data_IF_877549265382
#
_entry.id   IF_877549265382
#
_cell.length_a   1.000
_cell.length_b   1.000
_cell.length_c   1.000
_cell.angle_alpha   90.00
_cell.angle_beta   90.00
_cell.angle_gamma   90.00
#
_symmetry.space_group_name_H-M   'P 1'
#
loop_
_entity.id
_entity.type
_entity.pdbx_description
1 polymer ?
#
# COMPACT_ATOMS: atom_id res chain seq x y z
N UNK A 1 -13.76 13.34 -4.73
CA UNK A 1 -12.58 13.13 -4.95
C UNK A 1 -12.23 12.54 -6.20
N UNK A 2 -11.55 12.44 -6.98
CA UNK A 2 -11.06 11.87 -8.47
C UNK A 2 -10.02 10.36 -8.33
N UNK A 3 -10.38 9.25 -7.99
CA UNK A 3 -9.88 8.24 -7.57
C UNK A 3 -8.82 8.09 -8.79
N UNK A 4 -7.51 8.10 -8.33
CA UNK A 4 -7.05 7.01 -9.43
C UNK A 4 -7.12 6.09 -10.16
N UNK A 5 -7.77 4.83 -9.20
CA UNK A 5 -7.99 3.46 -9.23
C UNK A 5 -9.53 3.87 -9.62
N UNK A 6 -10.58 4.40 -10.62
CA UNK A 6 -11.89 4.41 -10.66
C UNK A 6 -12.64 2.67 -10.18
N UNK A 7 -12.35 2.26 -10.77
CA UNK A 7 -12.91 0.57 -11.02
C UNK A 7 -12.57 -0.05 -9.74
N UNK A 8 -11.34 0.10 -8.85
CA UNK A 8 -11.43 -0.48 -7.36
C UNK A 8 -12.23 0.54 -6.61
N UNK A 9 -12.54 2.10 -6.82
CA UNK A 9 -13.29 2.60 -6.12
C UNK A 9 -14.74 1.96 -5.98
N UNK A 10 -15.23 1.51 -7.38
CA UNK A 10 -16.50 1.43 -7.73
C UNK A 10 -16.40 -0.09 -6.25
N UNK A 11 -15.87 -0.74 -5.95
CA UNK A 11 -16.30 -1.50 -4.64
C UNK A 11 -15.68 -3.09 -5.45
N UNK A 12 -14.43 -3.17 -6.62
CA UNK A 12 -13.79 -4.50 -6.50
C UNK A 12 -13.33 -4.61 -5.56
N UNK A 13 -12.43 -3.42 -5.28
CA UNK A 13 -11.28 -3.63 -4.35
C UNK A 13 -11.99 -4.98 -2.91
N UNK A 14 -13.26 -4.19 -2.47
CA UNK A 14 -14.06 -4.91 -1.85
C UNK A 14 -14.03 -6.67 -1.88
N UNK A 15 -13.62 -7.32 -2.81
CA UNK A 15 -13.62 -8.48 -3.41
C UNK A 15 -12.34 -8.93 -3.01
N UNK A 16 -11.37 -8.47 -3.08
CA UNK A 16 -9.64 -8.94 -2.85
C UNK A 16 -9.98 -9.17 -1.34
N UNK A 17 -9.58 -10.39 -0.80
CA UNK A 17 -8.79 -10.88 0.72
C UNK A 17 -7.98 -9.44 1.14
N UNK A 18 -7.65 -9.32 2.46
CA UNK A 18 -6.82 -8.69 3.00
C UNK A 18 -5.62 -9.02 2.63
N UNK A 19 -5.24 -10.04 2.38
CA UNK A 19 -3.80 -10.75 1.62
C UNK A 19 -3.81 -9.98 0.25
N UNK A 20 -4.85 -10.47 -0.29
CA UNK A 20 -4.65 -9.80 -2.10
C UNK A 20 -4.51 -8.02 -1.89
N UNK A 21 -5.65 -7.64 -0.85
CA UNK A 21 -5.53 -5.94 -0.68
C UNK A 21 -3.92 -5.74 -0.55
N UNK A 22 -3.43 -6.16 0.46
CA UNK A 22 -1.70 -5.44 1.03
C UNK A 22 -0.67 -6.24 -0.01
N UNK A 23 -1.34 -7.61 -0.91
CA UNK A 23 -0.28 -7.62 -1.65
C UNK A 23 -0.14 -6.88 -2.83
N UNK A 24 -1.48 -5.68 -3.45
CA UNK A 24 -1.72 -4.86 -4.52
C UNK A 24 -0.68 -3.58 -3.64
N UNK A 25 -1.00 -3.03 -2.38
CA UNK A 25 -0.63 -2.72 -1.77
C UNK A 25 0.94 -2.35 -1.89
N UNK A 26 1.74 -3.56 -1.39
CA UNK A 26 2.85 -3.75 -1.55
C UNK A 26 3.36 -3.64 -2.57
N UNK A 27 2.85 -3.97 -4.10
CA UNK A 27 2.92 -3.88 -5.38
C UNK A 27 3.70 -2.36 -5.91
N UNK A 28 2.48 -1.31 -5.23
CA UNK A 28 2.55 0.51 -5.39
C UNK A 28 3.92 0.71 -4.49
N UNK A 29 4.10 0.39 -3.54
CA UNK A 29 5.45 0.54 -2.67
C UNK A 29 6.60 0.18 -3.25
N UNK A 30 6.47 -1.17 -3.75
CA UNK A 30 7.87 -1.80 -4.62
C UNK A 30 8.36 -0.61 -6.11
N UNK A 31 6.88 -0.20 -6.56
CA UNK A 31 7.38 0.81 -7.73
C UNK A 31 7.63 1.96 -7.02
N UNK A 32 6.94 2.46 -5.87
CA UNK A 32 7.46 4.33 -5.49
C UNK A 32 9.30 3.64 -5.39
N UNK A 33 9.59 2.92 -4.99
CA UNK A 33 11.06 2.83 -4.25
C UNK A 33 11.83 2.20 -5.64
N UNK A 34 11.78 1.72 -6.73
CA UNK A 34 12.14 1.21 -7.75
C UNK A 34 12.10 2.32 -8.94
N UNK A 35 11.04 3.18 -8.73
CA UNK A 35 11.45 4.74 -9.44
C UNK A 35 12.28 6.00 -8.94
N UNK A 36 12.33 5.98 -7.57
CA UNK A 36 12.97 6.90 -6.63
C UNK A 36 13.76 7.36 -7.30
N UNK A 37 14.89 6.96 -7.75
CA UNK A 37 16.31 7.69 -8.74
C UNK A 37 15.87 7.60 -9.67
N UNK A 38 15.04 7.13 -10.70
CA UNK A 38 15.34 6.66 -12.23
C UNK A 38 14.28 7.63 -12.78
N UNK A 39 13.12 8.08 -11.87
CA UNK A 39 11.74 9.07 -12.72
C UNK A 39 11.63 9.61 -11.17
N UNK A 40 11.25 10.43 -10.50
CA UNK A 40 10.70 11.09 -9.11
C UNK A 40 9.27 11.13 -9.53
N UNK A 41 8.51 11.32 -11.00
CA UNK A 41 6.86 11.82 -11.22
C UNK A 41 6.53 10.10 -10.93
N UNK A 42 7.22 9.17 -11.55
CA UNK A 42 6.54 7.56 -11.43
C UNK A 42 6.63 7.61 -9.88
N UNK A 43 7.48 7.44 -9.51
CA UNK A 43 7.81 7.42 -7.87
C UNK A 43 6.79 8.18 -7.20
N UNK A 44 6.36 9.07 -6.95
CA UNK A 44 5.30 9.80 -6.40
C UNK A 44 3.66 9.12 -6.92
N UNK A 45 4.15 8.75 -8.44
CA UNK A 45 2.60 8.59 -8.78
C UNK A 45 2.30 7.38 -8.16
N UNK A 46 3.40 6.51 -7.80
CA UNK A 46 2.87 4.86 -7.37
C UNK A 46 3.13 5.09 -6.05
N UNK A 47 3.22 6.19 -4.86
CA UNK A 47 3.59 6.64 -3.82
C UNK A 47 1.86 7.21 -3.75
N UNK A 48 1.02 7.62 -4.00
CA UNK A 48 0.12 8.69 -3.97
C UNK A 48 -0.98 6.89 -4.84
N UNK A 49 -0.91 6.18 -5.31
CA UNK A 49 -1.22 4.83 -5.47
C UNK A 49 -1.16 3.59 -4.14
N UNK A 50 -0.45 3.69 -4.19
CA UNK A 50 0.19 2.55 -2.49
C UNK A 50 -1.07 3.57 -1.08
N UNK A 51 -0.91 4.68 -1.29
CA UNK A 51 -1.47 5.80 0.13
C UNK A 51 -3.27 5.28 -0.36
N UNK A 52 -3.69 5.30 -1.77
CA UNK A 52 -5.29 5.36 -2.34
C UNK A 52 -5.73 4.07 -1.79
N UNK A 53 -4.66 2.97 -1.99
CA UNK A 53 -5.17 1.63 -1.72
C UNK A 53 -5.19 1.21 -0.10
N UNK A 54 -4.33 1.71 0.37
CA UNK A 54 -4.54 1.41 2.05
C UNK A 54 -5.39 2.11 2.07
N UNK A 55 -6.41 3.79 1.96
CA UNK A 55 -7.49 4.24 2.50
C UNK A 55 -8.68 3.21 1.85
N UNK A 56 -8.64 2.63 0.26
CA UNK A 56 -9.38 1.15 0.60
C UNK A 56 -9.48 0.57 1.49
N UNK A 57 -8.76 -0.11 1.55
CA UNK A 57 -8.43 -1.13 2.60
C UNK A 57 -8.58 -0.78 4.64
N UNK A 58 -8.59 0.57 4.30
CA UNK A 58 -9.37 0.91 6.42
C UNK A 58 -10.69 1.24 5.99
N UNK A 59 -11.08 1.78 4.57
CA UNK A 59 -12.65 1.53 4.66
C UNK A 59 -13.43 0.38 4.38
N UNK A 60 -12.62 -0.52 4.25
CA UNK A 60 -13.51 -1.86 3.87
C UNK A 60 -13.91 -2.51 5.06
N UNK A 61 -15.09 -2.66 4.88
CA UNK A 61 -16.19 -2.88 6.61
C UNK A 61 -15.23 -4.57 6.80
N UNK A 62 -15.24 -5.32 6.18
CA UNK A 62 -14.47 -6.65 6.72
C UNK A 62 -12.48 -7.05 7.33
N UNK A 63 -12.21 -5.67 7.18
CA UNK A 63 -11.19 -5.90 8.09
C UNK A 63 -10.99 -4.27 9.34
N UNK A 64 -12.40 -4.63 10.14
CA UNK A 64 -12.18 -3.56 11.00
C UNK A 64 -11.54 -4.18 12.00
N UNK A 65 -11.56 -5.61 12.17
CA UNK A 65 -10.55 -6.06 13.19
C UNK A 65 -9.02 -5.47 13.09
N UNK A 66 -8.57 -5.34 12.00
CA UNK A 66 -7.06 -4.68 11.77
C UNK A 66 -6.98 -3.18 11.36
N UNK A 67 -8.25 -2.37 11.24
CA UNK A 67 -7.95 -0.98 11.26
C UNK A 67 -6.75 -0.26 11.81
N UNK A 68 -6.39 -0.35 13.17
CA UNK A 68 -5.18 -0.06 13.99
C UNK A 68 -4.01 0.15 13.03
N UNK A 69 -3.63 -1.34 12.49
CA UNK A 69 -2.50 -1.63 12.07
C UNK A 69 -2.43 -1.14 10.54
N UNK A 70 -3.30 -1.11 9.53
CA UNK A 70 -3.55 -0.82 8.21
C UNK A 70 -3.34 1.15 8.59
N UNK A 71 -4.07 1.56 9.09
CA UNK A 71 -3.76 3.20 9.94
C UNK A 71 -2.37 3.09 10.22
N UNK A 72 -1.46 2.20 10.93
CA UNK A 72 -0.41 2.65 10.92
C UNK A 72 0.68 2.29 9.99
N UNK A 73 0.39 1.86 8.89
CA UNK A 73 0.97 1.50 7.77
C UNK A 73 0.60 2.93 6.93
N UNK A 74 -0.44 3.24 6.69
CA UNK A 74 -0.51 4.61 6.02
C UNK A 74 0.21 5.54 6.85
N UNK A 75 0.56 5.73 7.92
CA UNK A 75 1.08 7.04 8.48
C UNK A 75 2.71 6.59 8.52
N UNK A 76 2.78 5.46 8.72
CA UNK A 76 4.41 5.23 8.13
C UNK A 76 4.85 5.21 7.16
N UNK A 77 4.42 5.07 5.55
CA UNK A 77 4.34 4.92 4.36
C UNK A 77 4.11 6.48 3.94
N UNK A 78 3.59 7.41 4.75
CA UNK A 78 3.46 8.58 4.33
C UNK A 78 4.70 9.72 5.02
N UNK A 79 5.28 9.18 6.63
CA UNK A 79 5.99 9.65 7.47
C UNK A 79 7.76 9.03 6.45
N UNK A 80 7.81 7.72 6.10
CA UNK A 80 9.18 7.36 5.44
C UNK A 80 9.18 8.11 3.61
N UNK A 81 8.29 8.27 3.25
CA UNK A 81 8.01 9.03 1.78
C UNK A 81 8.17 10.29 1.99
N UNK A 82 7.48 11.11 2.48
CA UNK A 82 8.14 12.58 3.16
C UNK A 82 9.30 12.97 3.62
N UNK A 83 10.01 11.85 4.16
CA UNK A 83 11.02 12.39 5.11
C UNK A 83 11.07 12.56 6.27
N UNK A 84 10.25 12.36 6.87
CA UNK A 84 9.40 12.88 8.77
C UNK A 84 10.34 11.64 9.25
N UNK A 85 11.35 11.92 10.37
CA UNK A 85 12.12 10.82 11.04
C UNK A 85 11.55 9.81 11.75
N UNK A 86 9.78 9.95 11.90
CA UNK A 86 9.36 9.80 13.17
C UNK A 86 9.58 8.19 13.57
N UNK A 87 8.82 7.56 12.34
CA UNK A 87 9.39 5.71 12.79
C UNK A 87 10.67 5.38 11.74
N UNK A 88 11.31 6.39 10.78
CA UNK A 88 12.44 5.99 10.53
C UNK A 88 12.69 4.29 9.96
N UNK A 89 11.44 3.77 9.11
CA UNK A 89 11.59 2.57 8.34
C UNK A 89 12.45 2.49 6.88
N UNK A 90 12.67 1.90 6.58
CA UNK A 90 13.99 1.48 5.32
C UNK A 90 13.11 0.90 4.38
N UNK A 91 13.47 1.33 2.83
CA UNK A 91 13.57 0.41 1.82
C UNK A 91 12.93 -1.08 1.73
N UNK A 92 14.00 -1.55 2.62
CA UNK A 92 14.81 -3.07 2.94
C UNK A 92 13.66 -3.52 3.90
N UNK A 93 12.83 -2.79 5.04
CA UNK A 93 12.21 -2.92 5.82
C UNK A 93 10.44 -3.52 4.86
N UNK A 94 10.24 -2.09 4.10
CA UNK A 94 9.26 -2.13 3.52
C UNK A 94 8.81 -3.15 2.42
N UNK A 95 9.85 -3.84 1.83
CA UNK A 95 9.75 -4.65 0.98
C UNK A 95 9.77 -6.28 1.77
N UNK A 96 10.46 -6.45 3.21
CA UNK A 96 10.66 -7.59 3.90
C UNK A 96 8.83 -7.79 4.09
N UNK A 97 8.52 -6.59 4.86
CA UNK A 97 7.45 -6.72 4.99
C UNK A 97 5.96 -7.09 4.22
N UNK A 98 5.84 -6.68 3.24
CA UNK A 98 5.15 -6.51 1.70
C UNK A 98 5.47 -7.66 0.73
N UNK A 99 7.07 -8.48 1.11
CA UNK A 99 6.66 -9.93 0.98
C UNK A 99 6.10 -11.02 0.83
N UNK A 100 5.78 -10.87 2.45
CA UNK A 100 4.86 -12.11 3.44
C UNK A 100 3.81 -12.10 2.32
N UNK A 101 3.18 -10.68 2.09
CA UNK A 101 1.65 -10.66 1.79
C UNK A 101 1.58 -11.44 -0.10
N UNK A 102 2.67 -11.06 -1.01
CA UNK A 102 3.07 -10.95 -2.00
C UNK A 102 2.92 -13.02 -2.43
N UNK A 103 3.92 -13.15 -1.48
CA UNK A 103 4.03 -14.82 -1.67
C UNK A 103 3.00 -15.27 -0.96
N UNK A 104 2.12 -14.88 0.31
CA UNK A 104 0.75 -15.54 0.42
C UNK A 104 -0.55 -15.47 -0.35
N UNK A 105 -0.40 -14.23 -1.49
CA UNK A 105 -1.58 -14.35 -2.37
C UNK A 105 -1.58 -14.89 -3.41
N UNK A 106 0.31 -15.23 -3.84
CA UNK A 106 0.31 -16.57 -4.46
C UNK A 106 -0.12 -18.33 -4.45
N UNK A 107 0.12 -17.93 -2.86
CA UNK A 107 -0.66 -19.48 -2.50
C UNK A 107 -2.02 -20.03 -2.42
N UNK A 108 -2.71 -18.78 -2.37
CA UNK A 108 -4.22 -18.84 -2.11
C UNK A 108 -4.68 -18.48 -3.51
N UNK A 109 -4.13 -18.45 -4.63
CA UNK A 109 -4.83 -18.98 -5.77
C UNK A 109 -4.23 -19.87 -6.63
#
# INVERSE_FOLDING_TARGET
MNYVHGDLAKGRWNKFSLVEQMSNVGSEIFRTISWREKNKNNSEAAFFRALELLIFTLQDPKNKGGVKEIARVKEMLVDWYLGSRNYISTDEEWMKYFNQFNIAARLSN
#
